data_IF_366636354709
#
_entry.id   IF_366636354709
#
_cell.length_a   1.000
_cell.length_b   1.000
_cell.length_c   1.000
_cell.angle_alpha   90.00
_cell.angle_beta   90.00
_cell.angle_gamma   90.00
#
_symmetry.space_group_name_H-M   'P 1'
#
loop_
_entity.id
_entity.type
_entity.pdbx_description
1 polymer ?
#
# COMPACT_ATOMS: atom_id res chain seq x y z
N UNK A 1 15.48 -19.31 -0.22
CA UNK A 1 16.51 -17.96 -0.58
C UNK A 1 15.77 -17.54 0.71
N UNK A 2 16.61 -16.78 1.84
CA UNK A 2 16.52 -15.55 2.88
C UNK A 2 15.85 -14.77 1.89
N UNK A 3 14.99 -14.06 2.55
CA UNK A 3 14.57 -13.14 1.48
C UNK A 3 15.41 -11.52 2.45
N UNK A 4 16.07 -11.57 3.19
CA UNK A 4 17.21 -11.15 3.76
C UNK A 4 18.17 -10.03 2.66
N UNK A 5 17.88 -11.04 1.66
CA UNK A 5 19.23 -10.80 0.73
C UNK A 5 18.30 -9.91 -0.24
N UNK A 6 17.19 -9.69 -1.09
CA UNK A 6 16.32 -9.29 -1.35
C UNK A 6 15.41 -7.59 -0.77
N UNK A 7 16.13 -6.90 -1.51
CA UNK A 7 15.47 -5.47 -1.58
C UNK A 7 14.31 -5.14 -1.83
N UNK A 8 13.40 -4.81 -0.91
CA UNK A 8 11.69 -4.74 -0.99
C UNK A 8 11.32 -3.28 -1.87
N UNK A 9 10.46 -3.78 -3.04
CA UNK A 9 10.05 -2.47 -3.50
C UNK A 9 8.78 -1.97 -2.85
N UNK A 10 8.80 -0.79 -2.57
CA UNK A 10 7.26 -0.64 -1.95
C UNK A 10 6.86 0.69 -2.68
N UNK A 11 5.47 0.50 -3.01
CA UNK A 11 4.92 2.16 -3.37
C UNK A 11 3.72 2.75 -2.16
N UNK A 12 4.05 3.98 -2.40
CA UNK A 12 2.87 4.71 -1.34
C UNK A 12 2.03 5.32 -2.10
N UNK A 13 0.61 5.07 -1.55
CA UNK A 13 -0.62 6.19 -2.73
C UNK A 13 -1.36 6.61 -1.90
N UNK A 14 -0.85 8.16 -2.23
CA UNK A 14 -1.31 9.09 -0.92
C UNK A 14 -1.32 10.52 -1.35
N UNK A 15 -2.43 11.07 -1.67
CA UNK A 15 -2.57 12.25 -2.28
C UNK A 15 -1.88 13.51 -1.44
N UNK A 16 -2.35 13.39 -0.07
CA UNK A 16 -1.63 14.49 0.59
C UNK A 16 -0.06 14.42 1.23
N UNK A 17 0.22 15.42 0.64
CA UNK A 17 2.14 15.48 0.71
C UNK A 17 2.51 15.50 2.11
N UNK A 18 2.18 15.80 2.93
CA UNK A 18 2.16 15.97 4.30
C UNK A 18 2.21 14.44 5.05
N UNK A 19 0.88 14.03 4.60
CA UNK A 19 0.26 12.52 5.20
C UNK A 19 1.38 11.82 4.09
N UNK A 20 1.46 11.81 2.90
CA UNK A 20 2.89 10.80 2.00
C UNK A 20 4.19 11.36 2.80
N UNK A 21 4.77 12.18 3.42
CA UNK A 21 5.90 12.44 3.90
C UNK A 21 6.12 11.72 5.17
N UNK A 22 5.35 11.78 5.78
CA UNK A 22 4.94 11.40 7.49
C UNK A 22 5.59 9.83 7.19
N UNK A 23 4.83 9.25 6.67
CA UNK A 23 4.32 7.80 5.68
C UNK A 23 6.12 7.18 5.12
N UNK A 24 6.13 7.91 4.56
CA UNK A 24 7.57 7.44 4.39
C UNK A 24 8.78 7.54 5.39
N UNK A 25 8.97 8.67 6.19
CA UNK A 25 9.95 8.74 7.21
C UNK A 25 9.71 8.21 7.94
N UNK A 26 8.85 7.57 8.57
CA UNK A 26 8.31 6.61 9.30
C UNK A 26 8.94 5.13 8.85
N UNK A 27 8.40 4.79 7.45
CA UNK A 27 8.74 3.80 6.99
C UNK A 27 10.17 4.09 6.61
N UNK A 28 10.96 4.64 6.49
CA UNK A 28 12.32 4.55 6.12
C UNK A 28 12.90 4.81 7.63
N UNK A 29 12.65 4.79 8.75
CA UNK A 29 13.16 4.46 10.24
C UNK A 29 12.77 3.16 10.90
N UNK A 30 11.99 2.59 10.38
CA UNK A 30 11.29 1.18 11.00
C UNK A 30 11.61 -0.25 9.67
N UNK A 31 11.82 0.30 8.77
CA UNK A 31 12.22 -1.09 7.83
C UNK A 31 13.50 -1.27 7.72
N UNK A 32 14.20 -2.62 7.54
CA UNK A 32 15.40 -2.73 6.77
C UNK A 32 15.48 -2.03 5.33
N UNK A 33 16.67 -1.81 5.07
CA UNK A 33 16.72 -1.30 3.31
C UNK A 33 15.88 -1.45 2.53
N UNK A 34 14.78 -0.61 1.52
CA UNK A 34 13.98 -1.10 0.92
C UNK A 34 14.15 0.22 -0.60
N UNK A 35 13.42 0.19 -1.64
CA UNK A 35 12.86 1.18 -2.27
C UNK A 35 11.71 1.49 -2.35
N UNK A 36 11.90 2.43 -1.98
CA UNK A 36 10.49 3.43 -2.04
C UNK A 36 10.14 4.39 -3.23
N UNK A 37 8.52 4.11 -4.02
CA UNK A 37 7.94 5.06 -4.61
C UNK A 37 6.89 5.20 -4.31
N UNK A 38 6.69 6.80 -4.89
CA UNK A 38 5.56 7.32 -3.87
C UNK A 38 4.48 7.60 -5.46
N UNK A 39 3.27 7.36 -5.02
CA UNK A 39 2.23 8.27 -6.14
C UNK A 39 0.84 8.37 -5.44
N UNK A 40 0.02 9.65 -6.22
CA UNK A 40 -0.85 11.14 -6.00
C UNK A 40 -2.19 10.33 -6.17
N UNK A 41 -1.86 8.91 -6.59
CA UNK A 41 -3.79 8.50 -7.49
C UNK A 41 -3.53 7.27 -7.82
N UNK A 42 -4.27 6.91 -8.78
CA UNK A 42 -4.34 5.51 -9.26
C UNK A 42 -3.67 5.39 -10.47
N UNK A 43 -3.83 6.65 -11.16
CA UNK A 43 -2.94 6.69 -12.53
C UNK A 43 -1.84 6.78 -11.97
N UNK A 44 -1.14 7.20 -11.40
CA UNK A 44 0.50 7.61 -11.09
C UNK A 44 0.68 5.71 -10.35
N UNK A 45 -0.42 5.49 -9.42
CA UNK A 45 0.45 3.76 -9.20
C UNK A 45 0.44 3.13 -10.30
N UNK A 46 -0.68 3.45 -11.31
CA UNK A 46 -0.36 2.26 -12.12
C UNK A 46 0.92 2.55 -12.72
N UNK A 47 1.12 3.22 -13.31
CA UNK A 47 2.56 3.48 -14.03
C UNK A 47 3.67 3.27 -13.40
N UNK A 48 3.71 3.40 -12.03
CA UNK A 48 4.69 2.73 -11.36
C UNK A 48 4.19 1.30 -11.23
N UNK A 49 3.45 1.20 -11.12
CA UNK A 49 3.51 -0.92 -11.54
C UNK A 49 3.60 -1.25 -13.06
N UNK A 50 3.61 -0.26 -13.77
CA UNK A 50 4.28 -1.08 -14.86
C UNK A 50 5.44 -0.60 -15.46
N UNK A 51 5.96 0.09 -14.37
CA UNK A 51 7.71 0.40 -14.65
C UNK A 51 8.40 -0.77 -14.57
N UNK A 52 8.33 -1.51 -13.19
CA UNK A 52 8.77 -2.03 -12.47
C UNK A 52 7.85 -3.45 -11.37
N UNK A 53 8.16 -4.27 -11.04
CA UNK A 53 7.76 -5.19 -10.18
C UNK A 53 8.11 -4.49 -8.69
N UNK A 54 6.64 -4.94 -8.12
CA UNK A 54 6.33 -3.76 -6.86
C UNK A 54 5.83 -5.03 -5.65
N UNK A 55 6.32 -5.09 -4.67
CA UNK A 55 6.61 -6.16 -3.74
C UNK A 55 5.15 -5.43 -2.35
N UNK A 56 5.07 -4.51 -2.75
CA UNK A 56 4.08 -3.88 -1.56
C UNK A 56 3.45 -2.78 -1.94
N UNK A 57 1.95 -2.34 -1.73
CA UNK A 57 1.62 -1.20 -2.47
C UNK A 57 0.82 -0.89 -1.22
N UNK A 58 0.95 0.18 -0.78
CA UNK A 58 0.06 0.98 0.60
C UNK A 58 -0.33 1.78 -0.16
N UNK A 59 -1.87 1.43 0.18
CA UNK A 59 -2.93 2.33 -0.72
C UNK A 59 -3.67 3.03 0.25
N UNK A 60 -3.98 4.14 0.05
CA UNK A 60 -4.90 5.34 0.58
C UNK A 60 -6.44 5.11 0.41
N UNK A 61 -7.25 4.51 1.88
CA UNK A 61 -8.52 4.42 1.08
C UNK A 61 -9.04 5.71 0.53
N UNK A 62 -9.01 6.75 1.45
CA UNK A 62 -9.50 7.88 1.07
C UNK A 62 -8.81 9.26 -0.13
N UNK A 63 -8.51 8.53 -1.38
CA UNK A 63 -7.83 9.09 -2.56
C UNK A 63 -8.74 9.76 -2.97
N UNK A 64 -9.40 11.08 -3.57
CA UNK A 64 -10.08 11.84 -4.73
C UNK A 64 -10.15 10.97 -5.90
N UNK A 65 -11.35 11.39 -6.70
CA UNK A 65 -11.21 10.18 -7.69
C UNK A 65 -12.00 9.03 -7.42
N UNK A 66 -11.54 8.13 -7.94
CA UNK A 66 -11.47 6.40 -7.35
C UNK A 66 -10.61 6.47 -6.04
N UNK A 67 -11.70 5.81 -5.12
CA UNK A 67 -10.80 5.67 -3.80
C UNK A 67 -9.78 4.58 -4.04
N UNK A 68 -9.76 4.68 -2.51
CA UNK A 68 -8.26 3.47 -2.95
C UNK A 68 -9.15 1.76 -2.55
N UNK A 69 -10.34 1.75 -2.80
CA UNK A 69 -10.85 0.44 -2.52
C UNK A 69 -11.11 0.44 -4.22
N UNK A 70 -11.27 1.28 -4.91
CA UNK A 70 -11.35 0.90 -6.35
C UNK A 70 -10.18 0.53 -7.33
N UNK A 71 -8.99 1.77 -6.39
CA UNK A 71 -8.04 1.75 -6.88
C UNK A 71 -7.27 0.30 -6.87
N UNK A 72 -7.40 -0.40 -5.91
CA UNK A 72 -7.16 -1.80 -5.89
C UNK A 72 -7.81 -2.43 -6.16
N UNK A 73 -8.68 -2.24 -6.10
CA UNK A 73 -9.51 -3.69 -7.76
C UNK A 73 -8.79 -3.12 -9.14
N UNK A 74 -8.59 -2.00 -9.35
CA UNK A 74 -8.36 -2.00 -10.79
C UNK A 74 -6.65 -2.18 -11.02
N UNK A 75 -5.98 -2.19 -9.93
CA UNK A 75 -4.53 -2.33 -9.56
C UNK A 75 -4.22 -3.87 -9.53
N UNK A 76 -4.97 -4.90 -8.65
CA UNK A 76 -4.83 -5.93 -8.97
C UNK A 76 -5.91 -6.60 -9.91
N UNK A 77 -6.59 -6.24 -10.62
CA UNK A 77 -7.37 -6.90 -12.34
C UNK A 77 -6.07 -6.85 -13.10
N UNK A 78 -5.08 -5.83 -13.11
CA UNK A 78 -4.35 -5.69 -14.06
C UNK A 78 -2.91 -6.06 -13.38
N UNK A 79 -2.44 -6.14 -12.21
CA UNK A 79 -1.22 -6.77 -12.13
C UNK A 79 -1.64 -7.12 -10.53
N UNK A 80 -2.25 -9.01 -10.83
CA UNK A 80 -2.35 -9.91 -9.88
C UNK A 80 -1.89 -10.06 -8.95
N UNK A 81 -0.22 -10.32 -9.61
CA UNK A 81 0.42 -10.43 -8.50
C UNK A 81 1.07 -9.13 -7.30
N UNK A 82 0.72 -8.17 -7.19
CA UNK A 82 1.14 -7.25 -7.06
C UNK A 82 0.20 -7.03 -5.33
N UNK A 83 1.02 -7.19 -4.48
CA UNK A 83 0.17 -7.25 -2.98
C UNK A 83 -0.33 -5.75 -3.04
N UNK A 84 -1.32 -5.58 -2.14
CA UNK A 84 -2.17 -4.36 -1.92
C UNK A 84 -1.90 -4.34 -0.60
N UNK A 85 -2.03 -3.24 0.72
CA UNK A 85 -2.62 -3.07 1.81
C UNK A 85 -3.53 -1.67 1.64
N UNK A 86 -4.79 -1.72 2.15
CA UNK A 86 -5.77 -0.53 1.49
C UNK A 86 -5.13 0.11 3.44
N UNK A 87 -5.09 1.36 3.63
CA UNK A 87 -4.96 2.27 4.71
C UNK A 87 -6.38 3.24 4.85
N UNK A 88 -7.05 3.51 6.15
CA UNK A 88 -7.95 4.26 6.44
C UNK A 88 -7.80 5.06 7.95
N UNK A 89 -7.97 6.28 7.61
CA UNK A 89 -8.68 6.92 9.27
C UNK A 89 -10.00 6.16 9.88
N UNK A 90 -10.96 5.44 9.21
CA UNK A 90 -11.90 4.90 9.40
C UNK A 90 -12.01 3.46 9.43
N UNK A 91 -11.98 2.66 10.55
CA UNK A 91 -12.49 1.19 11.57
C UNK A 91 -13.58 0.92 10.60
N UNK A 92 -13.79 0.61 9.48
CA UNK A 92 -15.33 0.27 9.51
C UNK A 92 -15.18 -1.35 8.83
N UNK A 93 -15.98 -1.92 9.21
CA UNK A 93 -16.25 -3.41 8.74
C UNK A 93 -16.50 -3.51 7.02
N UNK A 94 -17.60 -2.41 7.22
CA UNK A 94 -17.82 -2.61 5.59
C UNK A 94 -16.45 -2.18 4.31
N UNK A 95 -16.23 -1.22 5.14
CA UNK A 95 -14.92 -1.10 4.05
C UNK A 95 -13.69 -2.13 4.09
N UNK A 96 -13.44 -2.97 5.42
CA UNK A 96 -12.91 -3.85 5.48
C UNK A 96 -12.84 -5.03 4.75
N UNK A 97 -14.27 -4.93 4.82
CA UNK A 97 -14.96 -6.37 3.18
C UNK A 97 -15.03 -6.23 2.12
N UNK A 98 -15.32 -4.73 2.13
CA UNK A 98 -14.84 -4.08 0.41
C UNK A 98 -13.44 -4.09 -0.17
N UNK A 99 -12.86 -3.61 1.06
CA UNK A 99 -10.69 -3.80 0.49
C UNK A 99 -10.81 -5.44 0.24
N UNK A 100 -10.90 -6.28 1.03
CA UNK A 100 -10.63 -7.66 0.82
C UNK A 100 -11.62 -8.16 -0.68
N UNK A 101 -12.51 -7.85 -0.91
CA UNK A 101 -13.68 -8.06 -1.78
C UNK A 101 -12.64 -7.63 -3.21
N UNK A 102 -12.13 -6.08 -2.97
CA UNK A 102 -11.70 -5.54 -3.94
C UNK A 102 -9.63 -6.33 -4.09
N UNK A 103 -9.56 -7.32 -3.04
CA UNK A 103 -7.96 -7.81 -4.01
C UNK A 103 -7.08 -7.81 -2.63
N UNK A 104 -7.69 -7.09 -2.04
CA UNK A 104 -6.62 -6.20 -0.69
C UNK A 104 -5.86 -7.69 -0.12
N UNK A 105 -4.88 -7.67 0.19
CA UNK A 105 -4.21 -8.24 1.32
C UNK A 105 -4.87 -8.30 2.71
N UNK A 106 -4.31 -6.94 2.92
CA UNK A 106 -5.43 -6.52 4.61
C UNK A 106 -5.97 -5.25 3.90
N UNK A 107 -6.83 -4.80 5.33
CA UNK A 107 -7.42 -3.40 5.53
C UNK A 107 -6.87 -2.89 6.89
N UNK A 108 -5.85 -1.88 7.20
CA UNK A 108 -5.88 -1.94 8.17
C UNK A 108 -5.81 -0.05 8.40
N UNK A 109 -6.41 0.06 9.79
CA UNK A 109 -7.19 1.81 10.78
C UNK A 109 -5.31 2.25 10.14
N UNK A 110 -5.12 3.56 10.05
CA UNK A 110 -4.00 4.36 10.24
C UNK A 110 -3.51 4.48 11.39
N UNK A 111 -3.78 4.04 12.81
CA UNK A 111 -3.60 3.17 14.15
C UNK A 111 -2.78 2.77 14.12
N UNK A 112 -3.15 1.90 13.57
CA UNK A 112 -2.83 0.46 14.10
C UNK A 112 -1.60 0.11 13.00
N UNK A 113 -0.99 0.80 11.74
CA UNK A 113 0.19 0.46 11.13
C UNK A 113 1.30 0.02 11.41
N UNK A 114 1.26 1.37 12.88
CA UNK A 114 3.21 0.93 13.52
C UNK A 114 3.12 -0.33 14.29
N UNK A 115 1.52 -1.28 14.62
CA UNK A 115 1.95 -2.76 14.80
C UNK A 115 1.55 -3.65 14.00
N UNK A 116 0.52 -3.63 12.86
CA UNK A 116 0.18 -4.22 12.19
C UNK A 116 1.24 -4.39 10.54
N UNK A 117 1.83 -3.53 10.39
CA UNK A 117 2.38 -3.43 9.16
C UNK A 117 3.72 -4.24 8.93
N UNK A 118 4.71 -4.29 10.21
CA UNK A 118 5.66 -4.96 10.24
C UNK A 118 5.82 -6.46 9.81
N UNK A 119 4.49 -6.92 10.98
CA UNK A 119 4.74 -8.25 10.65
C UNK A 119 4.13 -8.66 9.11
N UNK A 120 2.97 -7.82 9.01
CA UNK A 120 2.32 -8.10 7.45
C UNK A 120 3.58 -8.20 6.88
N UNK A 121 4.75 -7.52 6.32
CA UNK A 121 5.62 -7.22 5.41
C UNK A 121 6.48 -8.71 5.64
N UNK A 122 6.40 -9.05 7.15
CA UNK A 122 7.68 -10.17 7.24
C UNK A 122 7.18 -11.13 6.85
N UNK A 123 5.68 -11.29 6.30
CA UNK A 123 5.52 -12.71 5.60
C UNK A 123 5.14 -12.37 4.06
N UNK A 124 5.73 -11.16 3.31
CA UNK A 124 5.94 -11.36 1.77
C UNK A 124 6.56 -12.26 1.12
#
# INVERSE_FOLDING_TARGET
>A
MPLIDKVLSLLVVEDHEEVRAALRDWLLTSLPPFKLREARSLEEAMACAEQAPLDLVLMNMELPGPNGIEATRALRKRHPQCPVVVMSVNDSEALRTAAIEAGALAFLSKRELPHALLPLIGRL
#
